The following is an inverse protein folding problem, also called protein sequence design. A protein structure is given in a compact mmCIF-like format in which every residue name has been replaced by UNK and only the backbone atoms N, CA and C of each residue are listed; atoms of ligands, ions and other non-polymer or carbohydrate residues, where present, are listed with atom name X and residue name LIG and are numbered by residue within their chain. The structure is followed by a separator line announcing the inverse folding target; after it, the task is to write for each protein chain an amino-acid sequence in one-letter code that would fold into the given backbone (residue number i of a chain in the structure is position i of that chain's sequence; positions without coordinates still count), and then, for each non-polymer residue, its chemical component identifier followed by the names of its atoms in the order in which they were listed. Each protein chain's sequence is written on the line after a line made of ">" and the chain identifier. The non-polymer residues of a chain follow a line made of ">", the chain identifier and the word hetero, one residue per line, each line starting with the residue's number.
data_IF_885177684769
#
_entry.id   IF_885177684769
#
_cell.length_a   1.000
_cell.length_b   1.000
_cell.length_c   1.000
_cell.angle_alpha   90.00
_cell.angle_beta   90.00
_cell.angle_gamma   90.00
#
_symmetry.space_group_name_H-M   'P 1'
#
loop_
_entity.id
_entity.type
_entity.pdbx_description
1 polymer ?
#
# COMPACT_ATOMS: atom_id res chain seq x y z
N UNK A 1 16.12 30.64 -6.36
CA UNK A 1 15.51 31.83 -6.52
C UNK A 1 14.77 31.96 -7.66
N UNK A 2 12.91 31.61 -7.50
CA UNK A 2 12.00 31.96 -8.79
C UNK A 2 11.58 33.67 -9.03
N UNK A 3 12.98 33.67 -9.97
CA UNK A 3 13.38 35.18 -10.82
C UNK A 3 12.50 35.65 -11.20
N UNK A 4 11.46 35.26 -11.79
CA UNK A 4 9.83 35.83 -12.29
C UNK A 4 8.35 35.65 -12.22
N UNK A 5 7.92 36.63 -12.36
CA UNK A 5 6.46 36.68 -12.40
C UNK A 5 5.58 35.51 -13.16
N UNK A 6 6.15 35.18 -14.01
CA UNK A 6 5.78 33.90 -15.41
C UNK A 6 6.10 32.85 -14.82
N UNK A 7 7.11 32.11 -13.76
CA UNK A 7 7.66 31.00 -13.52
C UNK A 7 6.80 30.89 -11.85
N UNK A 8 6.46 31.50 -11.21
CA UNK A 8 5.00 31.35 -10.39
C UNK A 8 3.99 31.25 -10.97
N UNK A 9 3.98 31.79 -11.97
CA UNK A 9 2.60 32.09 -12.81
C UNK A 9 2.82 30.31 -13.28
N UNK A 10 3.49 29.82 -13.78
CA UNK A 10 3.68 28.48 -14.23
C UNK A 10 3.83 27.31 -12.99
N UNK A 11 4.56 27.63 -12.21
CA UNK A 11 4.36 26.35 -11.09
C UNK A 11 2.97 26.62 -10.84
N UNK A 12 2.14 27.59 -10.28
CA UNK A 12 0.46 27.34 -9.93
C UNK A 12 -0.42 26.90 -10.96
N UNK A 13 -0.16 26.76 -12.15
CA UNK A 13 -1.01 26.35 -13.43
C UNK A 13 -0.43 25.07 -13.17
N UNK A 14 0.22 24.21 -12.88
CA UNK A 14 0.95 22.98 -12.90
C UNK A 14 0.45 21.87 -11.55
N UNK A 15 0.80 22.97 -10.58
CA UNK A 15 0.17 22.67 -8.93
C UNK A 15 -1.17 22.30 -9.16
N UNK A 16 -2.22 23.39 -10.10
CA UNK A 16 -3.48 23.47 -10.02
C UNK A 16 -3.93 22.47 -10.95
N UNK A 17 -3.20 21.95 -12.09
CA UNK A 17 -3.25 20.57 -13.03
C UNK A 17 -3.57 19.77 -12.69
N UNK A 18 -2.12 19.04 -11.48
CA UNK A 18 -1.93 18.09 -11.17
C UNK A 18 -3.10 17.61 -9.76
N UNK A 19 -3.27 18.58 -9.43
CA UNK A 19 -4.60 18.70 -7.91
C UNK A 19 -5.97 17.98 -8.55
N UNK A 20 -6.16 19.34 -9.68
CA UNK A 20 -7.49 18.41 -10.23
C UNK A 20 -7.44 17.12 -10.70
N UNK A 21 -6.29 16.89 -11.97
CA UNK A 21 -5.96 15.33 -12.35
C UNK A 21 -6.02 14.29 -11.11
N UNK A 22 -5.37 14.72 -9.68
CA UNK A 22 -5.31 13.71 -8.69
C UNK A 22 -6.85 13.27 -8.13
N UNK A 23 -7.62 14.55 -8.22
CA UNK A 23 -9.01 14.67 -7.81
C UNK A 23 -9.79 13.86 -8.72
N UNK A 24 -9.52 13.88 -10.18
CA UNK A 24 -10.27 12.79 -11.03
C UNK A 24 -9.90 11.82 -10.78
N UNK A 25 -8.56 11.07 -10.80
CA UNK A 25 -8.22 10.13 -10.19
C UNK A 25 -9.08 9.24 -9.09
N UNK A 26 -8.85 10.11 -8.18
CA UNK A 26 -9.75 9.23 -6.95
C UNK A 26 -11.21 9.13 -7.12
N UNK A 27 -11.91 10.18 -7.74
CA UNK A 27 -13.39 9.64 -8.33
C UNK A 27 -13.12 8.66 -8.75
N UNK A 28 -12.43 8.37 -10.04
CA UNK A 28 -12.03 7.02 -10.67
C UNK A 28 -12.10 5.40 -10.17
N UNK A 29 -11.38 5.98 -9.07
CA UNK A 29 -10.93 4.98 -8.33
C UNK A 29 -12.08 4.02 -7.34
N UNK A 30 -13.06 5.60 -7.01
CA UNK A 30 -14.45 5.25 -6.44
C UNK A 30 -15.11 4.00 -7.09
N UNK A 31 -15.18 5.05 -8.60
CA UNK A 31 -16.08 4.61 -9.58
C UNK A 31 -15.84 2.88 -10.38
N UNK A 32 -14.67 2.85 -10.03
CA UNK A 32 -14.06 1.33 -10.49
C UNK A 32 -14.65 0.26 -9.49
N UNK A 33 -14.40 0.61 -7.90
CA UNK A 33 -15.09 -0.20 -7.07
C UNK A 33 -16.42 -0.19 -7.04
N UNK A 34 -17.14 0.66 -7.36
CA UNK A 34 -18.53 1.31 -7.19
C UNK A 34 -19.81 1.28 -8.38
N UNK A 35 -19.33 1.29 -9.42
CA UNK A 35 -19.73 1.15 -10.50
C UNK A 35 -19.65 -0.11 -11.54
N UNK A 36 -20.15 -0.90 -10.97
CA UNK A 36 -21.23 -2.45 -11.85
C UNK A 36 -20.64 -2.37 -13.47
N UNK A 37 -21.09 -1.35 -13.69
CA UNK A 37 -20.25 -0.90 -15.44
C UNK A 37 -18.60 -1.83 -15.69
N UNK A 38 -18.47 -0.93 -14.60
CA UNK A 38 -16.78 -0.65 -14.53
C UNK A 38 -15.94 -1.81 -13.80
N UNK A 39 -17.35 -3.02 -13.49
CA UNK A 39 -16.61 -3.99 -12.84
C UNK A 39 -15.66 -5.28 -14.23
N UNK A 40 -14.39 -5.03 -13.81
CA UNK A 40 -13.77 -6.03 -14.85
C UNK A 40 -13.50 -7.63 -14.18
N UNK A 41 -14.65 -8.29 -13.81
CA UNK A 41 -14.28 -9.55 -13.20
C UNK A 41 -15.83 -9.94 -12.97
N UNK A 42 -16.16 -11.37 -12.51
CA UNK A 42 -16.90 -11.84 -11.63
C UNK A 42 -17.58 -10.80 -10.75
N UNK A 43 -18.90 -10.79 -10.77
CA UNK A 43 -20.08 -9.53 -10.94
C UNK A 43 -19.05 -10.10 -8.49
N UNK A 44 -19.18 -8.82 -8.27
CA UNK A 44 -18.46 -8.45 -6.73
C UNK A 44 -16.61 -8.11 -6.69
N UNK A 45 -16.80 -7.64 -5.50
CA UNK A 45 -15.03 -7.31 -5.51
C UNK A 45 -14.39 -8.03 -5.86
N UNK A 46 -13.78 -8.86 -7.34
CA UNK A 46 -12.88 -9.76 -7.67
C UNK A 46 -11.64 -9.01 -7.63
N UNK A 47 -10.57 -9.66 -7.50
CA UNK A 47 -8.74 -9.77 -7.84
C UNK A 47 -8.31 -8.61 -8.84
N UNK A 48 -9.53 -8.34 -9.82
CA UNK A 48 -8.77 -7.93 -11.05
C UNK A 48 -9.26 -6.42 -10.49
N UNK A 49 -10.61 -6.36 -10.11
CA UNK A 49 -10.81 -4.52 -9.60
C UNK A 49 -9.48 -4.01 -8.47
N UNK A 50 -9.46 -4.99 -7.47
CA UNK A 50 -8.40 -4.72 -6.58
C UNK A 50 -7.54 -4.26 -7.29
N UNK A 51 -6.96 -5.11 -8.02
CA UNK A 51 -5.62 -4.84 -9.10
C UNK A 51 -5.26 -3.70 -9.57
N UNK A 52 -6.89 -3.33 -10.32
CA UNK A 52 -6.54 -2.50 -11.10
C UNK A 52 -6.94 -0.70 -9.77
N UNK A 53 -7.95 -0.63 -8.93
CA UNK A 53 -7.67 -0.05 -8.04
C UNK A 53 -6.37 0.46 -7.67
N UNK A 54 -5.26 -0.53 -7.20
CA UNK A 54 -4.10 -0.56 -6.95
C UNK A 54 -3.23 0.08 -7.98
N UNK A 55 -3.20 -0.05 -8.95
CA UNK A 55 -2.33 0.14 -10.11
C UNK A 55 -3.02 2.24 -10.24
N UNK A 56 -4.10 2.01 -10.49
CA UNK A 56 -4.51 3.29 -10.48
C UNK A 56 -3.90 4.28 -8.94
N UNK A 57 -4.10 3.76 -7.83
CA UNK A 57 -3.57 4.11 -6.75
C UNK A 57 -1.94 4.49 -6.65
N UNK A 58 -1.34 3.57 -6.90
CA UNK A 58 0.10 3.81 -6.99
C UNK A 58 0.50 4.74 -8.08
N UNK A 59 -0.22 5.11 -9.63
CA UNK A 59 -0.34 5.95 -10.49
C UNK A 59 -0.25 7.47 -9.55
N UNK A 60 -1.62 7.61 -8.80
CA UNK A 60 -1.78 9.06 -7.98
C UNK A 60 -0.57 9.41 -7.04
N UNK A 61 -0.29 8.03 -6.34
CA UNK A 61 1.09 8.17 -5.26
C UNK A 61 2.47 8.79 -6.47
N UNK A 62 2.85 8.26 -7.20
CA UNK A 62 3.81 8.70 -7.92
C UNK A 62 3.70 10.26 -8.02
N UNK A 63 2.70 10.46 -8.95
CA UNK A 63 2.37 12.00 -9.15
C UNK A 63 2.40 12.77 -7.81
N UNK A 64 2.42 12.58 -7.15
CA UNK A 64 2.45 13.20 -5.31
C UNK A 64 3.81 13.46 -5.03
N UNK A 65 4.33 12.07 -5.50
CA UNK A 65 5.67 12.68 -4.93
C UNK A 65 6.70 12.91 -5.73
N UNK A 66 6.60 13.16 -6.92
CA UNK A 66 7.22 13.68 -8.21
C UNK A 66 6.80 15.33 -7.91
N UNK A 67 5.60 15.73 -7.99
CA UNK A 67 5.81 16.91 -7.74
C UNK A 67 4.89 17.79 -6.68
N UNK A 68 4.36 16.82 -5.63
CA UNK A 68 3.95 17.80 -4.53
C UNK A 68 5.50 17.85 -3.27
N UNK A 69 5.80 16.77 -3.00
CA UNK A 69 6.77 16.07 -2.64
C UNK A 69 8.27 16.73 -3.19
N UNK A 70 8.19 16.94 -4.14
CA UNK A 70 9.36 17.55 -5.08
C UNK A 70 10.45 17.01 -5.36
N UNK A 71 10.23 15.50 -5.41
CA UNK A 71 10.93 14.21 -5.16
C UNK A 71 12.05 14.51 -6.92
N UNK A 72 11.59 15.29 -7.83
CA UNK A 72 12.19 15.28 -9.19
C UNK A 72 13.59 15.66 -8.92
N UNK A 73 14.12 16.48 -7.82
CA UNK A 73 15.04 17.45 -7.61
C UNK A 73 15.78 17.23 -6.52
N UNK A 74 16.29 16.52 -6.01
CA UNK A 74 15.98 16.18 -4.66
C UNK A 74 17.42 15.16 -4.86
N UNK A 75 18.49 15.41 -3.62
CA UNK A 75 19.35 14.67 -3.11
C UNK A 75 19.47 13.23 -3.63
N UNK A 76 20.26 12.53 -4.30
CA UNK A 76 20.60 11.26 -4.45
C UNK A 76 19.89 10.54 -3.51
N UNK A 77 20.48 10.58 -2.12
CA UNK A 77 19.89 9.81 -0.81
C UNK A 77 18.86 10.44 -0.20
N UNK A 78 18.49 11.36 -0.96
CA UNK A 78 16.42 11.18 -0.63
C UNK A 78 15.88 9.94 -1.06
N UNK A 79 16.20 9.46 -2.56
CA UNK A 79 15.65 8.91 -3.20
C UNK A 79 15.77 7.39 -2.37
N UNK A 80 16.77 7.09 -2.27
CA UNK A 80 17.15 5.88 -1.35
C UNK A 80 16.55 5.81 -0.12
N UNK A 81 16.28 6.49 0.54
CA UNK A 81 15.30 5.97 1.86
C UNK A 81 14.10 5.73 1.40
N UNK A 82 13.40 6.85 0.26
CA UNK A 82 12.35 6.55 -0.29
C UNK A 82 12.17 5.41 -0.44
N UNK A 83 13.02 4.53 -1.56
CA UNK A 83 13.00 3.19 -1.81
C UNK A 83 13.08 2.07 -0.65
N UNK A 84 14.09 2.48 0.73
CA UNK A 84 14.03 1.50 1.16
C UNK A 84 12.94 1.41 2.26
N UNK A 85 12.26 2.47 2.22
CA UNK A 85 10.51 2.51 2.62
C UNK A 85 9.71 1.49 1.61
N UNK A 86 9.57 1.60 0.33
CA UNK A 86 8.91 1.11 -0.11
C UNK A 86 9.08 -0.40 0.05
N UNK A 87 10.05 -0.99 0.14
CA UNK A 87 10.85 -2.05 -0.05
C UNK A 87 10.45 -2.63 1.23
N UNK A 88 10.88 -2.10 2.47
CA UNK A 88 10.50 -2.26 3.68
C UNK A 88 8.81 -2.79 3.76
N UNK A 89 8.13 -1.69 3.11
CA UNK A 89 6.59 -2.20 3.12
C UNK A 89 6.07 -3.02 2.23
N UNK A 90 6.44 -3.72 1.67
CA UNK A 90 6.52 -4.52 0.70
C UNK A 90 6.81 -6.41 1.88
N UNK A 91 7.78 -5.73 2.35
CA UNK A 91 8.25 -7.46 3.25
C UNK A 91 7.70 -7.06 4.60
N UNK A 92 6.75 -6.18 5.01
CA UNK A 92 5.96 -6.16 5.97
C UNK A 92 4.76 -6.63 5.71
N UNK A 93 3.83 -6.40 4.87
CA UNK A 93 3.04 -6.95 3.89
C UNK A 93 3.39 -8.64 3.70
N UNK A 94 4.34 -8.87 3.37
CA UNK A 94 5.05 -10.30 2.90
C UNK A 94 4.83 -11.36 4.08
N UNK A 95 5.09 -10.75 4.84
CA UNK A 95 5.15 -11.29 6.64
C UNK A 95 4.02 -11.84 7.30
N UNK A 96 3.09 -10.50 7.01
CA UNK A 96 1.75 -10.96 6.98
C UNK A 96 1.30 -12.17 6.56
N UNK A 97 1.37 -12.16 5.15
CA UNK A 97 0.68 -13.16 4.07
C UNK A 97 1.47 -14.16 4.46
N UNK A 98 2.44 -14.26 4.98
CA UNK A 98 3.17 -15.79 5.69
C UNK A 98 2.61 -16.00 6.58
N UNK A 99 2.41 -15.47 7.62
CA UNK A 99 2.08 -15.26 9.14
C UNK A 99 0.68 -16.06 8.97
N UNK A 100 -0.20 -15.62 7.58
CA UNK A 100 -1.67 -16.33 7.54
C UNK A 100 -1.40 -18.14 6.93
N UNK A 101 -0.16 -18.18 6.31
CA UNK A 101 -0.08 -19.35 5.96
C UNK A 101 0.76 -20.54 6.34
N UNK A 102 1.00 -19.91 7.68
CA UNK A 102 1.87 -20.95 8.72
C UNK A 102 1.05 -22.24 9.28
N UNK A 103 1.42 -23.12 8.71
CA UNK A 103 0.78 -24.64 9.48
C UNK A 103 1.17 -25.03 10.75
N UNK A 104 1.68 -23.92 11.40
CA UNK A 104 1.69 -23.91 13.00
C UNK A 104 0.47 -23.64 13.88
N UNK A 105 -0.44 -24.76 14.06
CA UNK A 105 -1.90 -24.43 14.82
C UNK A 105 -1.61 -24.15 16.22
N UNK A 106 -1.62 -22.88 17.01
CA UNK A 106 -1.28 -23.08 18.13
C UNK A 106 -2.49 -23.75 19.14
N UNK A 107 -2.49 -24.55 19.80
CA UNK A 107 -3.22 -25.67 20.87
C UNK A 107 -4.28 -24.83 21.44
N UNK A 108 -5.74 -25.09 21.38
CA UNK A 108 -7.06 -24.74 22.79
C UNK A 108 -6.95 -25.56 23.94
N UNK A 109 -8.11 -24.79 24.68
CA UNK A 109 -8.26 -25.52 25.93
C UNK A 109 -9.06 -26.56 25.75
N UNK A 110 -9.47 -27.48 24.38
CA UNK A 110 -10.06 -28.41 23.95
C UNK A 110 -9.42 -29.26 23.12
N UNK A 111 -7.94 -29.08 22.47
CA UNK A 111 -7.49 -29.92 21.67
C UNK A 111 -6.03 -29.27 21.80
N UNK A 112 -4.80 -30.03 22.23
CA UNK A 112 -3.64 -29.48 22.45
C UNK A 112 -3.04 -29.90 21.05
N UNK A 113 -1.90 -29.08 20.76
CA UNK A 113 -1.34 -29.14 19.54
C UNK A 113 -0.09 -29.77 19.65
N UNK A 114 0.38 -30.02 20.84
CA UNK A 114 1.92 -31.30 21.11
C UNK A 114 2.51 -29.79 21.56
N UNK A 115 2.88 -28.54 21.37
CA UNK A 115 3.73 -27.60 21.78
C UNK A 115 3.28 -26.25 22.69
N UNK A 116 1.78 -26.45 23.38
CA UNK A 116 1.45 -25.94 24.14
C UNK A 116 0.48 -26.26 24.09
N UNK A 117 0.26 -26.59 25.59
CA UNK A 117 -0.84 -27.41 26.95
C UNK A 117 -0.77 -26.50 28.29
N UNK A 118 -2.00 -25.82 28.08
CA UNK A 118 -2.59 -24.99 29.32
C UNK A 118 -2.82 -25.41 30.44
N UNK A 119 -2.62 -27.12 30.46
CA UNK A 119 -2.77 -27.61 31.88
C UNK A 119 -1.18 -27.70 32.15
N UNK A 120 -0.22 -26.81 31.74
CA UNK A 120 1.15 -27.42 32.25
C UNK A 120 1.91 -26.15 31.97
N UNK A 121 2.51 -25.77 32.54
CA UNK A 121 3.40 -24.32 33.06
C UNK A 121 4.31 -24.15 31.52
N UNK A 122 4.08 -23.08 31.20
CA UNK A 122 4.60 -22.28 29.89
C UNK A 122 6.58 -22.81 29.83
N UNK A 123 6.98 -23.22 30.72
CA UNK A 123 8.15 -23.36 30.93
C UNK A 123 8.78 -24.96 30.39
N UNK A 124 7.78 -25.72 30.36
CA UNK A 124 8.43 -27.38 29.66
C UNK A 124 7.71 -27.74 28.63
N UNK A 125 8.01 -26.79 27.79
CA UNK A 125 7.83 -27.07 26.15
C UNK A 125 8.85 -28.06 25.02
N UNK A 126 9.53 -29.00 25.69
CA UNK A 126 9.95 -30.14 25.92
C UNK A 126 9.95 -31.20 26.53
N UNK A 127 8.63 -31.62 26.96
CA UNK A 127 8.34 -33.38 27.62
C UNK A 127 8.55 -34.41 26.53
N UNK A 128 9.73 -35.22 27.02
CA UNK A 128 9.91 -36.50 26.65
C UNK A 128 8.86 -37.27 25.78
#
# INVERSE_FOLDING_TARGET
>A
MAGSIEEVKKAKKLYLFIGTLLFVFTVVTVMVASVEWLDFGGHGFDGVDATIGLCIAAFKATLVMLIFMHLNHERPMIYFFYILGIVMAFFCMWLIGLSKSDPIEYGNESYSDGFYDPSKPATDVHGK
#
